data_IF_182432031139
#
_entry.id   IF_182432031139
#
_cell.length_a   1.000
_cell.length_b   1.000
_cell.length_c   1.000
_cell.angle_alpha   90.00
_cell.angle_beta   90.00
_cell.angle_gamma   90.00
#
_symmetry.space_group_name_H-M   'P 1'
#
loop_
_entity.id
_entity.type
_entity.pdbx_description
1 polymer ?
#
# COMPACT_ATOMS: atom_id res chain seq x y z
N UNK A 1 8.38 39.14 -2.01
CA UNK A 1 9.46 37.76 -3.18
C UNK A 1 8.21 36.59 -3.08
N UNK A 2 7.45 36.06 -2.79
CA UNK A 2 6.58 34.92 -2.74
C UNK A 2 6.54 34.40 -4.10
N UNK A 3 5.95 35.22 -5.02
CA UNK A 3 6.23 34.98 -6.63
C UNK A 3 7.30 33.98 -6.90
N UNK A 4 8.15 34.47 -6.75
CA UNK A 4 9.22 33.83 -7.31
C UNK A 4 9.69 32.29 -6.74
N UNK A 5 9.23 32.27 -5.56
CA UNK A 5 8.95 30.87 -5.09
C UNK A 5 8.05 30.02 -5.59
N UNK A 6 6.78 30.71 -5.56
CA UNK A 6 6.00 29.81 -6.53
C UNK A 6 6.13 29.34 -7.61
N UNK A 7 6.73 30.18 -8.80
CA UNK A 7 7.43 29.77 -10.02
C UNK A 7 8.54 28.81 -9.75
N UNK A 8 9.33 29.04 -8.87
CA UNK A 8 10.47 28.29 -8.62
C UNK A 8 9.73 26.39 -8.61
N UNK A 9 8.87 26.40 -7.68
CA UNK A 9 8.47 24.97 -7.62
C UNK A 9 7.45 24.54 -8.12
N UNK A 10 7.08 25.32 -9.11
CA UNK A 10 6.18 25.19 -10.54
C UNK A 10 7.08 24.39 -11.46
N UNK A 11 8.04 25.24 -11.82
CA UNK A 11 8.73 24.73 -12.88
C UNK A 11 9.74 23.50 -11.81
N UNK A 12 9.86 23.27 -11.02
CA UNK A 12 10.51 21.71 -10.15
C UNK A 12 9.39 20.76 -10.32
N UNK A 13 8.47 20.96 -10.95
CA UNK A 13 7.25 20.47 -10.64
C UNK A 13 6.44 20.12 -12.35
N UNK A 14 7.23 21.02 -13.17
CA UNK A 14 6.72 21.22 -14.63
C UNK A 14 6.79 20.23 -14.98
N UNK A 15 7.82 18.82 -15.11
CA UNK A 15 8.24 17.55 -15.91
C UNK A 15 7.11 16.50 -15.56
N UNK A 16 6.31 16.58 -14.24
CA UNK A 16 4.89 16.02 -14.21
C UNK A 16 3.78 16.54 -14.54
N UNK A 17 3.42 17.42 -14.81
CA UNK A 17 2.29 18.11 -15.66
C UNK A 17 2.26 17.99 -17.40
N UNK A 18 1.41 17.19 -17.37
CA UNK A 18 1.17 16.88 -19.14
C UNK A 18 0.49 18.00 -19.91
N UNK A 19 1.09 17.84 -20.82
CA UNK A 19 1.64 19.20 -21.83
C UNK A 19 1.60 20.86 -21.28
N UNK A 20 2.12 20.97 -19.83
CA UNK A 20 3.01 21.99 -19.51
C UNK A 20 3.77 22.86 -20.46
N UNK A 21 3.16 24.31 -20.61
CA UNK A 21 3.72 25.24 -21.21
C UNK A 21 3.63 26.69 -20.80
N UNK A 22 4.91 27.43 -20.80
CA UNK A 22 4.89 29.06 -20.46
C UNK A 22 4.14 29.35 -21.44
N UNK A 23 3.06 30.59 -21.05
CA UNK A 23 1.98 31.76 -22.39
C UNK A 23 3.01 32.52 -22.35
N UNK A 24 3.24 33.01 -21.02
CA UNK A 24 3.87 34.44 -20.47
C UNK A 24 4.85 33.94 -19.42
N UNK A 25 4.82 35.26 -19.24
CA UNK A 25 5.88 35.66 -17.54
C UNK A 25 5.45 34.99 -16.47
N UNK A 26 3.93 35.11 -16.38
CA UNK A 26 3.60 34.90 -14.73
C UNK A 26 1.85 34.11 -15.29
N UNK A 27 2.12 33.46 -16.50
CA UNK A 27 1.13 32.57 -17.30
C UNK A 27 1.54 31.01 -17.39
N UNK A 28 1.20 29.86 -16.90
CA UNK A 28 1.36 28.42 -17.19
C UNK A 28 0.16 27.70 -17.47
N UNK A 29 0.23 26.82 -18.35
CA UNK A 29 -0.48 26.10 -19.25
C UNK A 29 -0.71 24.59 -19.15
N UNK A 30 -1.23 23.73 -18.08
CA UNK A 30 -1.04 22.20 -18.60
C UNK A 30 -2.40 21.36 -18.28
N UNK A 31 -2.38 20.24 -18.90
CA UNK A 31 -3.67 19.59 -18.70
C UNK A 31 -4.22 19.25 -17.26
N UNK A 32 -4.96 19.90 -17.13
CA UNK A 32 -5.59 19.03 -15.36
C UNK A 32 -5.01 18.15 -14.71
N UNK A 33 -3.84 18.11 -13.54
CA UNK A 33 -4.24 16.75 -12.99
C UNK A 33 -5.16 16.38 -12.37
N UNK A 34 -5.96 17.25 -11.65
CA UNK A 34 -6.95 16.95 -10.56
C UNK A 34 -8.19 16.44 -11.18
N UNK A 35 -8.73 16.63 -12.74
CA UNK A 35 -9.79 16.26 -13.44
C UNK A 35 -9.30 15.23 -14.76
N UNK A 36 -7.95 14.98 -15.15
CA UNK A 36 -7.35 14.38 -16.28
C UNK A 36 -7.81 15.22 -17.80
N UNK A 37 -8.72 16.42 -17.62
CA UNK A 37 -9.12 17.44 -18.81
C UNK A 37 -9.64 16.76 -19.81
N UNK A 38 -9.46 16.28 -21.09
CA UNK A 38 -10.04 15.45 -21.84
C UNK A 38 -9.44 14.29 -22.12
N UNK A 39 -10.86 12.95 -21.94
CA UNK A 39 -9.59 11.29 -22.50
C UNK A 39 -10.05 11.48 -23.76
N UNK A 40 -10.96 11.99 -24.93
CA UNK A 40 -11.14 11.93 -26.35
C UNK A 40 -9.74 13.08 -26.90
N UNK A 41 -9.62 14.12 -26.28
CA UNK A 41 -8.32 14.60 -26.91
C UNK A 41 -7.19 15.10 -25.67
N UNK A 42 -5.65 14.47 -25.84
CA UNK A 42 -4.91 14.47 -24.78
C UNK A 42 -3.80 16.00 -25.10
N UNK A 43 -4.55 16.11 -26.30
CA UNK A 43 -3.72 17.60 -26.61
C UNK A 43 -4.36 19.18 -25.60
N UNK A 44 -5.59 19.10 -25.30
CA UNK A 44 -6.32 19.99 -24.47
C UNK A 44 -5.57 20.18 -23.41
N UNK A 45 -5.79 21.56 -22.95
CA UNK A 45 -4.66 21.44 -21.40
C UNK A 45 -5.92 22.72 -21.06
N UNK A 46 -6.67 22.49 -19.99
CA UNK A 46 -7.50 23.74 -19.68
C UNK A 46 -7.05 23.65 -17.96
N UNK A 47 -6.05 23.71 -17.35
CA UNK A 47 -5.45 24.26 -16.05
C UNK A 47 -4.57 25.26 -17.00
N UNK A 48 -4.93 26.49 -15.54
CA UNK A 48 -3.51 27.33 -15.69
C UNK A 48 -2.72 27.91 -14.59
N UNK A 49 -1.76 28.22 -14.70
CA UNK A 49 -1.02 28.47 -13.19
C UNK A 49 -0.77 30.33 -13.80
N UNK A 50 -1.63 31.55 -12.78
CA UNK A 50 -1.66 32.74 -13.33
C UNK A 50 -1.00 33.70 -11.66
N UNK A 51 -0.70 34.53 -12.15
CA UNK A 51 0.00 35.64 -10.90
C UNK A 51 -1.74 36.08 -10.44
N UNK A 52 -1.99 36.39 -9.42
CA UNK A 52 -3.02 37.14 -8.46
C UNK A 52 -2.29 37.94 -7.64
N UNK A 53 -2.42 38.97 -7.55
CA UNK A 53 -1.37 39.88 -6.49
C UNK A 53 0.28 39.71 -7.02
N UNK A 54 -0.01 39.20 -5.38
CA UNK A 54 1.41 38.74 -5.31
C UNK A 54 2.11 37.37 -5.32
N UNK A 55 1.12 36.41 -4.87
CA UNK A 55 1.12 34.62 -5.63
C UNK A 55 0.31 34.11 -6.38
N UNK A 56 0.89 33.19 -7.00
CA UNK A 56 0.44 32.05 -8.30
C UNK A 56 -1.05 31.45 -8.06
N UNK A 57 -1.14 31.43 -8.75
CA UNK A 57 -2.91 30.66 -8.52
C UNK A 57 -3.11 29.81 -9.46
N UNK A 58 -3.93 28.55 -9.31
CA UNK A 58 -4.05 27.65 -9.99
C UNK A 58 -5.86 27.55 -10.36
N UNK A 59 -6.42 27.12 -11.48
CA UNK A 59 -7.30 26.97 -11.99
C UNK A 59 -7.67 26.20 -13.32
N UNK A 60 -8.65 25.25 -12.83
CA UNK A 60 -9.14 24.40 -14.06
C UNK A 60 -10.44 24.96 -14.81
N UNK A 61 -10.43 25.59 -16.05
CA UNK A 61 -11.36 25.53 -17.09
C UNK A 61 -12.49 24.65 -16.88
N UNK A 62 -12.14 23.21 -16.94
CA UNK A 62 -12.81 22.20 -17.06
C UNK A 62 -13.89 22.04 -15.86
N UNK A 63 -13.15 21.83 -14.57
CA UNK A 63 -13.91 21.24 -13.38
C UNK A 63 -14.11 22.31 -12.37
N UNK A 64 -13.78 23.93 -13.18
CA UNK A 64 -13.76 24.46 -11.85
C UNK A 64 -12.78 24.84 -10.84
N UNK A 65 -11.99 23.73 -10.11
CA UNK A 65 -11.36 23.78 -9.37
C UNK A 65 -10.22 24.77 -9.48
N UNK A 66 -10.29 25.54 -8.25
CA UNK A 66 -9.14 27.14 -7.91
C UNK A 66 -8.47 26.69 -6.65
N UNK A 67 -7.46 26.79 -6.82
CA UNK A 67 -6.54 26.73 -5.61
C UNK A 67 -5.50 27.72 -5.41
N UNK A 68 -5.19 28.17 -4.24
CA UNK A 68 -3.60 29.00 -4.18
C UNK A 68 -2.82 27.72 -4.29
N UNK A 69 -1.31 28.29 -5.22
CA UNK A 69 -0.14 27.51 -5.13
C UNK A 69 0.15 26.67 -3.84
N UNK A 70 0.34 27.04 -3.32
CA UNK A 70 0.65 26.07 -2.11
C UNK A 70 -0.62 25.23 -1.37
N UNK A 71 -1.56 25.19 -2.10
CA UNK A 71 -2.69 24.43 -1.89
C UNK A 71 -2.73 23.29 -2.88
N UNK A 72 -2.25 23.43 -4.08
CA UNK A 72 -2.31 22.93 -5.44
C UNK A 72 -1.32 21.94 -4.97
N UNK A 73 0.33 22.63 -4.89
CA UNK A 73 1.34 21.86 -4.50
C UNK A 73 1.13 20.65 -3.25
N UNK A 74 0.24 21.15 -2.63
CA UNK A 74 0.48 20.06 -1.18
C UNK A 74 -0.63 18.70 -1.42
N UNK A 75 -1.43 18.81 -2.47
CA UNK A 75 -2.48 18.07 -2.96
C UNK A 75 -1.61 17.76 -3.92
N UNK A 76 -0.61 18.13 -4.96
CA UNK A 76 0.20 17.52 -6.18
C UNK A 76 1.19 17.00 -5.53
N UNK A 77 2.38 17.62 -4.57
CA UNK A 77 3.41 16.95 -4.35
C UNK A 77 3.38 17.55 -2.96
N UNK A 78 3.68 16.61 -1.93
CA UNK A 78 3.11 17.09 -0.61
C UNK A 78 5.16 16.97 -0.06
N UNK A 79 6.03 15.98 -0.89
CA UNK A 79 7.13 16.71 -0.67
C UNK A 79 7.96 17.61 -1.14
N UNK A 80 7.90 17.77 -2.24
CA UNK A 80 8.18 19.48 -2.65
C UNK A 80 6.98 20.49 -1.98
N UNK A 81 5.80 20.48 -1.52
CA UNK A 81 5.08 21.18 -0.69
C UNK A 81 6.19 21.51 0.62
N UNK A 82 6.27 20.56 1.62
CA UNK A 82 7.45 20.54 2.82
C UNK A 82 8.62 21.29 2.68
N UNK A 83 9.29 21.45 1.48
CA UNK A 83 10.29 22.59 0.99
C UNK A 83 9.88 23.66 0.83
N UNK A 84 9.08 24.06 0.13
CA UNK A 84 8.09 25.16 -0.62
C UNK A 84 7.84 25.76 0.94
N UNK A 85 7.05 25.44 1.93
CA UNK A 85 7.02 25.94 3.11
C UNK A 85 7.70 26.41 3.70
N UNK A 86 8.79 26.09 3.48
CA UNK A 86 10.53 26.31 4.85
C UNK A 86 11.03 27.50 4.02
N UNK A 87 11.17 27.50 2.65
CA UNK A 87 11.87 28.04 1.75
C UNK A 87 10.69 29.37 1.87
N UNK A 88 9.43 29.43 1.89
CA UNK A 88 8.57 30.50 2.08
C UNK A 88 8.44 31.28 3.21
N UNK A 89 8.58 30.43 4.35
CA UNK A 89 9.06 31.00 5.45
C UNK A 89 10.21 31.55 5.85
N UNK A 90 11.65 31.31 5.50
CA UNK A 90 13.02 32.07 5.10
C UNK A 90 12.91 33.17 4.15
N UNK A 91 11.49 33.48 3.37
CA UNK A 91 11.95 34.51 2.46
C UNK A 91 11.36 35.83 3.02
N UNK A 92 10.62 35.46 4.52
CA UNK A 92 10.00 36.84 4.97
C UNK A 92 8.38 36.32 4.54
N UNK A 93 8.18 35.85 3.91
CA UNK A 93 6.18 36.07 3.43
C UNK A 93 6.18 36.07 4.44
N UNK A 94 5.80 36.81 4.98
CA UNK A 94 4.72 37.43 5.94
C UNK A 94 2.71 37.96 5.00
N UNK A 95 2.53 36.62 4.58
CA UNK A 95 1.58 36.89 3.95
C UNK A 95 0.07 36.72 5.50
N UNK A 96 -0.50 38.33 5.49
CA UNK A 96 -1.41 38.01 7.00
C UNK A 96 -2.07 36.99 7.20
N UNK A 97 -1.87 37.27 8.36
CA UNK A 97 -2.61 36.09 9.76
C UNK A 97 -3.12 34.65 9.56
N UNK A 98 -2.69 34.08 8.49
CA UNK A 98 -3.71 32.59 8.43
C UNK A 98 -2.08 31.94 8.35
N UNK A 99 -1.11 32.62 8.28
CA UNK A 99 0.48 31.69 8.03
C UNK A 99 1.13 31.03 9.14
N UNK A 100 0.80 32.06 10.13
CA UNK A 100 0.93 31.51 11.36
C UNK A 100 0.76 30.27 11.85
N UNK A 101 -0.78 30.25 12.04
CA UNK A 101 -1.39 29.05 12.40
C UNK A 101 -1.19 27.86 11.37
N UNK A 102 -0.20 27.81 10.34
CA UNK A 102 0.46 26.44 9.86
C UNK A 102 1.64 26.03 9.61
N UNK A 103 2.36 27.11 10.63
CA UNK A 103 4.13 26.63 10.73
C UNK A 103 4.21 26.00 12.19
N UNK A 104 3.10 26.36 13.38
CA UNK A 104 3.44 25.64 14.45
C UNK A 104 2.74 24.50 14.36
N UNK A 105 1.74 23.93 13.41
CA UNK A 105 0.71 22.95 12.62
C UNK A 105 1.94 22.05 12.10
N UNK A 106 2.68 22.35 11.77
CA UNK A 106 4.00 21.92 10.52
C UNK A 106 5.16 21.38 11.37
N UNK A 107 5.41 22.25 12.70
CA UNK A 107 6.00 21.85 13.92
C UNK A 107 5.97 21.55 14.97
N UNK A 108 4.71 21.24 14.83
CA UNK A 108 4.10 19.98 15.86
C UNK A 108 3.57 18.49 15.28
N UNK A 109 4.32 17.86 15.61
CA UNK A 109 4.17 16.38 15.64
C UNK A 109 2.96 16.38 16.63
N UNK A 110 1.58 16.45 15.74
CA UNK A 110 0.59 16.09 16.32
C UNK A 110 0.43 14.80 16.06
N UNK A 111 0.31 13.97 17.79
CA UNK A 111 0.19 12.77 17.95
C UNK A 111 -1.34 12.96 16.71
N UNK A 112 -2.08 11.73 16.01
CA UNK A 112 -3.24 12.07 15.28
C UNK A 112 -3.99 11.95 16.92
N UNK A 113 -4.50 13.55 16.84
CA UNK A 113 -5.94 12.96 18.20
C UNK A 113 -6.92 12.35 16.71
N UNK A 114 -7.30 11.20 17.35
CA UNK A 114 -8.34 10.71 16.67
C UNK A 114 -9.59 11.32 17.76
N UNK A 115 -10.18 12.21 17.13
CA UNK A 115 -11.53 13.18 17.62
C UNK A 115 -12.70 13.00 16.80
N UNK A 116 -12.99 11.81 15.92
CA UNK A 116 -13.95 11.71 15.63
C UNK A 116 -13.80 9.92 16.52
N UNK A 117 -15.27 9.96 16.50
CA UNK A 117 -15.28 8.03 17.21
C UNK A 117 -15.27 7.61 15.71
N UNK A 118 -14.12 6.73 15.01
CA UNK A 118 -14.74 6.48 13.39
C UNK A 118 -15.77 5.65 13.16
N UNK A 119 -16.66 5.83 12.62
CA UNK A 119 -18.16 5.48 11.83
C UNK A 119 -17.32 3.92 12.36
N UNK A 120 -18.34 3.47 12.76
CA UNK A 120 -17.99 1.64 12.77
C UNK A 120 -18.10 0.91 11.41
N UNK A 121 -16.40 0.60 11.01
CA UNK A 121 -15.92 0.17 10.17
C UNK A 121 -16.56 -0.61 9.50
N UNK A 122 -16.98 -0.91 7.89
CA UNK A 122 -18.26 -1.96 8.00
C UNK A 122 -18.00 -3.08 8.18
N UNK A 123 -16.65 -3.36 8.11
CA UNK A 123 -16.02 -4.56 8.65
C UNK A 123 -16.59 -5.04 9.95
N UNK A 124 -16.20 -4.21 11.04
CA UNK A 124 -16.49 -4.26 12.86
C UNK A 124 -18.21 -4.88 12.90
N UNK A 125 -19.33 -4.45 11.70
CA UNK A 125 -20.35 -4.78 11.85
C UNK A 125 -20.79 -5.81 11.39
N UNK A 126 -19.91 -6.75 10.97
CA UNK A 126 -19.81 -8.23 10.34
C UNK A 126 -18.96 -9.27 10.45
N UNK A 127 -18.29 -8.43 11.34
CA UNK A 127 -16.76 -9.36 11.49
C UNK A 127 -16.73 -8.95 12.69
N UNK A 128 -15.96 -10.35 13.83
CA UNK A 128 -15.33 -9.76 15.29
C UNK A 128 -13.82 -10.16 15.16
N UNK A 129 -12.93 -8.90 15.55
CA UNK A 129 -11.84 -8.80 16.02
C UNK A 129 -10.85 -9.83 16.62
N UNK A 130 -10.29 -10.70 16.41
CA UNK A 130 -9.43 -12.36 17.14
C UNK A 130 -8.84 -11.79 18.09
N UNK A 131 -8.60 -10.53 18.22
CA UNK A 131 -8.32 -9.82 19.90
C UNK A 131 -9.31 -9.77 20.71
N UNK A 132 -10.21 -9.45 20.46
CA UNK A 132 -11.65 -9.29 20.88
C UNK A 132 -12.12 -10.21 21.65
N UNK A 133 -11.97 -11.29 20.83
CA UNK A 133 -12.29 -12.92 20.82
C UNK A 133 -11.99 -13.79 22.14
N UNK A 134 -12.40 -14.35 22.78
CA UNK A 134 -12.50 -15.46 23.84
C UNK A 134 -11.16 -16.26 22.76
N UNK A 135 -10.34 -16.90 24.00
CA UNK A 135 -9.35 -18.25 23.76
C UNK A 135 -10.13 -19.52 22.62
N UNK A 136 -11.01 -19.74 23.48
CA UNK A 136 -12.04 -21.14 23.07
C UNK A 136 -12.83 -20.63 21.56
N UNK A 137 -12.91 -19.30 21.09
CA UNK A 137 -13.34 -19.25 20.04
C UNK A 137 -12.98 -19.74 18.72
N UNK A 138 -13.11 -20.37 17.50
CA UNK A 138 -12.54 -21.50 16.79
C UNK A 138 -11.59 -20.76 15.59
N UNK A 139 -11.53 -19.58 15.65
CA UNK A 139 -10.77 -19.14 14.70
C UNK A 139 -9.68 -18.19 15.11
N UNK A 140 -9.72 -18.22 16.79
CA UNK A 140 -8.33 -18.27 17.70
C UNK A 140 -8.10 -19.00 17.91
N UNK A 141 -8.46 -19.67 18.00
CA UNK A 141 -7.73 -21.70 17.99
C UNK A 141 -6.69 -21.86 17.12
N UNK A 142 -7.65 -21.86 15.77
CA UNK A 142 -6.62 -21.65 14.54
C UNK A 142 -6.00 -21.20 14.35
N UNK A 143 -5.89 -19.56 14.78
CA UNK A 143 -4.62 -18.77 14.81
C UNK A 143 -3.30 -19.14 15.73
N UNK A 144 -3.89 -19.91 17.36
CA UNK A 144 -2.96 -20.71 17.82
C UNK A 144 -2.53 -21.13 17.38
N UNK A 145 -3.29 -22.40 17.01
CA UNK A 145 -2.20 -23.40 16.30
C UNK A 145 -1.51 -23.14 14.90
N UNK A 146 -1.79 -22.28 14.37
CA UNK A 146 -0.68 -22.01 13.65
C UNK A 146 0.31 -21.30 13.85
N UNK A 147 0.64 -20.93 15.34
CA UNK A 147 1.51 -20.08 16.05
C UNK A 147 1.63 -18.64 15.53
N UNK A 148 0.63 -18.01 14.79
CA UNK A 148 0.42 -16.69 14.56
C UNK A 148 0.98 -15.93 15.72
N UNK A 149 1.55 -14.55 15.58
CA UNK A 149 1.54 -13.83 17.08
C UNK A 149 0.52 -13.12 17.49
N UNK A 150 0.41 -13.09 18.49
CA UNK A 150 -0.91 -12.60 19.57
C UNK A 150 -0.91 -10.90 19.15
N UNK A 151 0.11 -10.34 19.10
CA UNK A 151 -0.04 -8.78 18.52
C UNK A 151 0.01 -8.67 16.89
N UNK A 152 -0.20 -9.65 16.51
CA UNK A 152 -0.71 -9.77 14.92
C UNK A 152 -2.38 -10.03 15.15
N UNK A 153 -3.14 -10.76 16.07
CA UNK A 153 -4.18 -10.53 15.91
C UNK A 153 -5.61 -9.52 16.16
N UNK A 154 -5.08 -8.28 15.68
CA UNK A 154 -5.57 -6.96 15.47
C UNK A 154 -5.74 -6.71 14.02
N UNK A 155 -5.08 -7.62 12.94
CA UNK A 155 -5.23 -7.84 11.96
C UNK A 155 -6.00 -9.04 11.50
N UNK A 156 -6.70 -9.66 12.11
CA UNK A 156 -7.49 -11.13 12.03
C UNK A 156 -8.92 -10.94 12.24
N UNK A 157 -9.61 -11.32 12.06
CA UNK A 157 -11.42 -11.24 11.90
C UNK A 157 -11.90 -12.83 12.24
N UNK A 158 -12.83 -12.94 12.98
CA UNK A 158 -14.17 -13.65 12.77
C UNK A 158 -15.38 -13.79 12.36
N UNK A 159 -15.79 -14.21 10.93
CA UNK A 159 -16.91 -14.02 10.69
C UNK A 159 -17.79 -15.57 10.70
N UNK A 160 -18.75 -15.49 11.56
CA UNK A 160 -19.44 -16.68 11.84
C UNK A 160 -20.21 -17.12 10.58
N UNK A 161 -20.90 -16.43 9.63
CA UNK A 161 -21.42 -16.69 8.65
C UNK A 161 -20.85 -16.38 7.28
N UNK A 162 -20.33 -16.99 6.09
CA UNK A 162 -19.67 -16.34 5.37
C UNK A 162 -20.67 -15.38 4.54
N UNK A 163 -21.93 -15.68 4.61
CA UNK A 163 -22.79 -15.10 3.51
C UNK A 163 -22.83 -13.57 3.94
N UNK A 164 -22.47 -13.35 5.19
CA UNK A 164 -22.96 -11.96 5.37
C UNK A 164 -21.68 -11.06 5.16
N UNK A 165 -20.84 -11.12 4.50
CA UNK A 165 -19.84 -10.54 3.16
C UNK A 165 -20.53 -10.12 2.18
N UNK A 166 -21.90 -10.48 1.54
CA UNK A 166 -22.45 -9.99 0.93
C UNK A 166 -22.75 -8.62 1.11
N UNK A 167 -22.76 -8.46 1.81
CA UNK A 167 -23.02 -6.64 2.70
C UNK A 167 -21.98 -5.88 1.85
N UNK A 168 -20.69 -6.72 1.73
CA UNK A 168 -19.71 -5.77 1.07
C UNK A 168 -19.84 -5.48 -0.20
N UNK A 169 -20.33 -6.53 -1.02
CA UNK A 169 -20.56 -6.56 -2.13
C UNK A 169 -21.54 -7.47 -3.09
N UNK A 170 -22.77 -7.12 -2.98
CA UNK A 170 -23.51 -7.60 -3.56
C UNK A 170 -23.54 -8.85 -4.43
N UNK A 171 -22.27 -8.70 -5.74
CA UNK A 171 -21.63 -8.97 -6.82
C UNK A 171 -21.81 -10.57 -6.57
N UNK A 172 -21.08 -10.96 -4.91
CA UNK A 172 -21.20 -12.33 -4.67
C UNK A 172 -22.21 -12.87 -4.39
N UNK A 173 -23.88 -12.36 -4.10
CA UNK A 173 -24.62 -12.89 -3.60
C UNK A 173 -24.87 -14.55 -4.14
N UNK A 174 -24.84 -14.61 -5.49
CA UNK A 174 -24.84 -15.85 -6.10
C UNK A 174 -24.32 -17.14 -5.84
N UNK A 175 -22.58 -16.85 -5.86
CA UNK A 175 -22.06 -17.40 -5.62
C UNK A 175 -21.57 -17.64 -4.04
N UNK A 176 -22.22 -16.97 -3.10
CA UNK A 176 -21.64 -17.33 -1.66
C UNK A 176 -23.04 -17.95 -1.23
N UNK A 177 -23.13 -19.34 -1.36
CA UNK A 177 -23.98 -20.72 -1.36
C UNK A 177 -24.00 -21.19 0.47
N UNK A 178 -22.45 -21.14 0.98
CA UNK A 178 -22.38 -21.91 2.11
C UNK A 178 -22.86 -20.95 3.08
N UNK A 179 -22.84 -21.35 4.92
CA UNK A 179 -23.25 -20.11 5.52
C UNK A 179 -21.99 -21.04 6.93
N UNK A 180 -20.76 -21.70 6.45
CA UNK A 180 -20.10 -21.89 7.50
C UNK A 180 -18.73 -20.47 7.84
N UNK A 181 -18.48 -20.45 8.93
CA UNK A 181 -17.41 -19.66 9.68
C UNK A 181 -16.35 -19.52 8.88
N UNK A 182 -15.49 -18.60 8.86
CA UNK A 182 -13.85 -18.12 8.38
C UNK A 182 -13.36 -17.26 9.33
N UNK A 183 -12.13 -17.49 9.41
CA UNK A 183 -10.86 -16.50 9.37
C UNK A 183 -11.08 -15.21 7.85
N UNK A 184 -11.55 -14.31 8.73
CA UNK A 184 -11.08 -13.07 7.66
C UNK A 184 -10.06 -12.00 7.71
N UNK A 185 -9.52 -11.89 6.51
CA UNK A 185 -8.37 -11.14 6.66
C UNK A 185 -8.19 -10.16 5.58
N UNK A 186 -8.60 -8.58 6.56
CA UNK A 186 -8.48 -7.75 5.58
C UNK A 186 -7.90 -7.17 4.71
N UNK A 187 -7.79 -6.32 4.07
CA UNK A 187 -6.67 -5.97 2.86
C UNK A 187 -7.06 -4.65 3.13
N UNK A 188 -6.50 -3.49 3.65
CA UNK A 188 -6.67 -1.88 3.52
C UNK A 188 -5.57 -1.70 2.93
N UNK A 189 -6.08 -0.30 2.75
CA UNK A 189 -4.81 1.00 1.88
C UNK A 189 -4.09 1.10 2.55
N UNK A 190 -3.20 3.01 2.38
CA UNK A 190 -2.72 3.22 3.32
C UNK A 190 -3.25 4.09 4.17
N UNK A 191 -4.32 4.31 3.80
CA UNK A 191 -5.57 5.48 4.30
C UNK A 191 -6.95 4.56 5.46
N UNK A 192 -6.09 3.30 5.63
CA UNK A 192 -7.69 2.04 6.15
C UNK A 192 -8.89 2.03 5.31
N UNK A 193 -8.61 2.30 4.28
CA UNK A 193 -9.73 2.21 3.59
C UNK A 193 -9.74 0.13 3.21
N UNK A 194 -10.88 -0.36 3.29
CA UNK A 194 -11.03 -1.55 2.84
C UNK A 194 -11.50 -1.59 1.75
N UNK A 195 -10.54 -2.87 1.12
CA UNK A 195 -10.33 -2.76 -0.91
C UNK A 195 -10.78 -4.88 -0.64
N UNK A 196 -10.26 -5.61 -0.23
CA UNK A 196 -10.58 -6.68 0.07
C UNK A 196 -10.59 -7.37 1.11
N UNK A 197 -11.28 -8.46 1.30
CA UNK A 197 -11.75 -9.47 2.29
C UNK A 197 -10.91 -10.72 1.91
N UNK A 198 -10.05 -11.49 2.57
CA UNK A 198 -9.49 -12.92 2.45
C UNK A 198 -10.22 -13.30 3.51
N UNK A 199 -11.61 -14.69 3.01
CA UNK A 199 -11.35 -15.55 3.73
C UNK A 199 -11.09 -16.78 3.53
N UNK A 200 -10.59 -16.76 4.92
CA UNK A 200 -9.79 -18.59 4.71
C UNK A 200 -10.64 -19.38 5.74
N UNK A 201 -11.23 -20.77 4.87
CA UNK A 201 -11.43 -21.60 5.82
C UNK A 201 -10.28 -22.15 7.13
N UNK A 202 -11.87 -22.63 8.20
CA UNK A 202 -10.80 -23.13 8.97
C UNK A 202 -11.48 -24.45 9.74
N UNK A 203 -12.46 -24.96 9.46
CA UNK A 203 -12.37 -26.52 9.49
C UNK A 203 -12.21 -27.27 7.98
N UNK A 204 -11.55 -27.02 7.11
CA UNK A 204 -10.81 -28.04 6.42
C UNK A 204 -11.87 -28.02 4.85
N UNK A 205 -12.67 -26.71 5.04
CA UNK A 205 -13.36 -26.20 3.75
C UNK A 205 -12.65 -27.08 2.31
N UNK A 206 -13.65 -27.43 1.32
CA UNK A 206 -12.93 -27.36 0.21
C UNK A 206 -11.90 -26.32 -0.52
N UNK A 207 -13.02 -25.13 -0.53
CA UNK A 207 -12.51 -24.01 -0.95
C UNK A 207 -11.84 -22.88 -0.01
N UNK A 208 -10.38 -23.31 0.13
CA UNK A 208 -9.16 -22.75 1.03
C UNK A 208 -9.33 -21.09 1.22
N UNK A 209 -9.97 -20.44 0.27
CA UNK A 209 -9.89 -19.21 0.22
C UNK A 209 -11.39 -18.62 -0.44
N UNK A 210 -11.71 -17.64 -0.35
CA UNK A 210 -12.71 -16.68 -0.63
C UNK A 210 -12.08 -15.53 -1.01
N UNK A 211 -12.20 -14.77 -2.15
CA UNK A 211 -11.35 -13.14 -2.41
C UNK A 211 -12.67 -12.61 -2.41
N UNK A 212 -13.41 -11.59 -1.79
CA UNK A 212 -14.31 -10.76 -1.87
C UNK A 212 -13.63 -9.19 -2.13
N UNK A 213 -13.83 -8.58 -2.97
CA UNK A 213 -13.40 -7.48 -3.27
C UNK A 213 -14.44 -6.51 -3.48
N UNK A 214 -13.97 -5.49 -2.48
CA UNK A 214 -14.79 -4.15 -2.37
C UNK A 214 -14.86 -3.18 -3.37
N UNK A 215 -13.45 -3.05 -3.54
CA UNK A 215 -13.08 -2.29 -4.85
C UNK A 215 -12.21 -3.28 -5.88
N UNK A 216 -13.16 -3.21 -7.09
CA UNK A 216 -12.98 -4.25 -8.12
C UNK A 216 -11.25 -3.95 -8.86
N UNK A 217 -10.80 -2.61 -8.86
CA UNK A 217 -9.74 -2.54 -9.49
C UNK A 217 -9.00 -2.62 -8.06
N UNK A 218 -8.74 -2.24 -6.81
CA UNK A 218 -7.60 -2.94 -6.39
C UNK A 218 -6.91 -3.83 -6.11
N UNK A 219 -5.73 -4.22 -6.07
CA UNK A 219 -4.80 -4.98 -5.70
C UNK A 219 -4.79 -5.34 -4.45
N UNK A 220 -4.90 -6.62 -4.94
CA UNK A 220 -5.49 -8.03 -3.51
C UNK A 220 -3.75 -8.09 -2.71
N UNK A 221 -3.46 -6.86 -2.52
CA UNK A 221 -2.13 -6.53 -1.11
C UNK A 221 -2.76 -6.23 0.13
N UNK A 222 -2.18 -7.29 0.98
CA UNK A 222 -2.27 -7.13 2.50
C UNK A 222 -1.02 -6.42 3.24
N UNK A 223 -1.57 -5.60 3.96
CA UNK A 223 -0.37 -4.94 4.80
C UNK A 223 -0.09 -3.54 4.50
N UNK A 224 -0.90 -3.42 3.29
CA UNK A 224 -0.42 -1.55 3.15
C UNK A 224 -0.47 -0.37 4.00
N UNK A 225 -1.87 -1.03 5.15
CA UNK A 225 -1.88 0.36 5.63
C UNK A 225 -0.96 0.27 7.22
N UNK A 226 0.32 -0.70 7.27
CA UNK A 226 1.02 -1.27 8.27
C UNK A 226 2.34 -1.09 8.02
N UNK A 227 2.98 -1.07 6.49
CA UNK A 227 3.72 -0.79 5.68
C UNK A 227 4.51 0.14 5.88
N UNK A 228 5.82 0.55 6.43
CA UNK A 228 6.99 1.55 6.32
C UNK A 228 7.73 1.36 4.78
N UNK A 229 7.82 2.45 3.87
CA UNK A 229 7.86 2.41 2.50
C UNK A 229 9.08 2.71 2.51
N UNK A 230 9.52 3.55 3.70
CA UNK A 230 10.77 4.41 3.85
C UNK A 230 12.11 3.22 4.58
N UNK A 231 11.45 1.89 4.34
CA UNK A 231 12.06 0.81 5.38
C UNK A 231 12.49 -0.39 4.23
N UNK A 232 13.03 -1.37 4.28
CA UNK A 232 12.96 -2.84 3.54
C UNK A 232 11.62 -3.45 3.78
N UNK A 233 10.97 -3.51 2.95
CA UNK A 233 9.63 -4.37 2.98
C UNK A 233 9.82 -5.73 2.30
N UNK A 234 9.27 -6.56 3.04
CA UNK A 234 9.52 -7.96 2.46
C UNK A 234 7.97 -8.41 1.50
N UNK A 235 8.15 -8.44 1.13
CA UNK A 235 7.01 -8.85 -0.15
C UNK A 235 6.71 -10.59 -0.31
N UNK A 236 5.79 -11.18 0.35
CA UNK A 236 5.56 -12.58 0.50
C UNK A 236 4.48 -13.13 -0.47
N UNK A 237 3.89 -14.45 -0.58
CA UNK A 237 2.69 -15.04 -1.16
C UNK A 237 1.56 -15.15 -0.20
N UNK A 238 1.53 -14.78 1.08
CA UNK A 238 0.61 -15.44 2.04
C UNK A 238 0.14 -14.16 3.01
N UNK A 239 -0.98 -13.96 2.81
CA UNK A 239 -1.15 -13.13 3.94
C UNK A 239 -0.65 -13.87 5.75
N UNK A 240 -1.28 -14.45 5.59
CA UNK A 240 -0.86 -15.73 7.09
C UNK A 240 0.87 -15.49 7.04
N UNK A 241 1.28 -16.13 6.32
CA UNK A 241 2.67 -15.88 6.25
C UNK A 241 3.55 -14.12 6.52
N UNK A 242 2.88 -13.28 5.57
CA UNK A 242 3.57 -12.09 6.31
C UNK A 242 3.59 -11.39 7.96
N UNK A 243 2.86 -12.11 8.45
CA UNK A 243 2.44 -11.80 10.47
C UNK A 243 3.54 -12.08 10.95
N UNK A 244 4.38 -13.17 10.42
CA UNK A 244 5.63 -13.58 10.65
C UNK A 244 7.21 -13.00 10.87
N UNK A 245 6.93 -11.67 9.98
CA UNK A 245 7.54 -10.81 9.55
C UNK A 245 7.54 -9.66 9.79
N UNK A 246 8.92 -8.31 10.53
CA UNK A 246 8.83 -7.43 10.27
C UNK A 246 8.86 -6.76 8.73
N UNK A 247 7.97 -5.28 8.88
CA UNK A 247 7.98 -4.91 7.89
C UNK A 247 7.64 -5.62 6.64
N UNK A 248 6.41 -6.29 6.23
CA UNK A 248 5.88 -6.70 5.39
C UNK A 248 4.18 -6.47 4.62
N UNK A 249 4.13 -6.94 3.38
CA UNK A 249 2.88 -7.34 2.72
C UNK A 249 2.85 -8.71 2.08
N UNK A 250 1.85 -8.60 1.88
CA UNK A 250 1.35 -10.27 1.13
C UNK A 250 0.74 -9.95 -0.32
N UNK A 251 0.96 -10.58 -1.53
CA UNK A 251 0.43 -10.25 -2.81
C UNK A 251 -0.20 -11.48 -3.16
N UNK A 252 -1.55 -11.67 -2.63
CA UNK A 252 -2.67 -12.54 -2.67
C UNK A 252 -2.61 -12.76 -4.39
N UNK A 253 -2.51 -14.14 -4.83
CA UNK A 253 -2.82 -14.67 -6.02
C UNK A 253 -2.23 -13.63 -7.13
N UNK A 254 -2.50 -13.32 -8.18
CA UNK A 254 -2.00 -12.69 -9.25
C UNK A 254 -1.51 -11.18 -8.91
N UNK A 255 -1.63 -10.96 -8.02
CA UNK A 255 -1.46 -9.78 -7.25
C UNK A 255 0.45 -8.81 -7.59
N UNK A 256 1.15 -10.11 -7.41
CA UNK A 256 2.69 -9.82 -7.25
C UNK A 256 2.72 -8.94 -9.13
N UNK A 257 2.31 -8.99 -10.27
CA UNK A 257 2.29 -7.95 -11.07
C UNK A 257 2.18 -6.72 -10.54
N UNK A 258 1.53 -6.61 -9.68
CA UNK A 258 1.05 -5.07 -9.10
C UNK A 258 2.12 -4.31 -8.19
N UNK A 259 2.93 -5.26 -7.64
CA UNK A 259 3.97 -4.55 -6.86
C UNK A 259 4.69 -3.39 -7.66
N UNK A 260 5.35 -2.88 -9.15
CA UNK A 260 5.98 -1.62 -9.69
C UNK A 260 4.83 -0.70 -9.16
N UNK A 261 3.75 -1.01 -9.08
CA UNK A 261 2.20 0.03 -9.12
C UNK A 261 2.70 0.68 -7.59
N UNK A 262 3.08 -0.16 -6.48
CA UNK A 262 3.22 0.46 -5.08
C UNK A 262 4.01 1.77 -4.93
N UNK A 263 3.75 2.92 -4.38
CA UNK A 263 4.47 3.87 -3.61
C UNK A 263 5.81 3.50 -2.70
N UNK A 264 6.61 2.40 -3.19
CA UNK A 264 7.69 2.02 -2.39
C UNK A 264 8.68 1.48 -3.26
N UNK A 265 9.56 2.34 -2.90
CA UNK A 265 10.84 2.31 -3.38
C UNK A 265 11.04 0.94 -3.89
N UNK A 266 11.76 0.74 -5.15
CA UNK A 266 12.23 -0.30 -5.29
C UNK A 266 13.32 -1.10 -4.74
N UNK A 267 14.11 -0.75 -4.43
CA UNK A 267 15.70 -0.82 -3.93
C UNK A 267 15.35 -0.76 -2.65
N UNK A 268 14.05 -0.80 -1.68
CA UNK A 268 13.66 -1.40 -0.30
C UNK A 268 12.75 -2.35 -0.43
N UNK A 269 12.29 -2.97 -1.73
CA UNK A 269 11.29 -3.96 -2.23
C UNK A 269 12.21 -5.87 -1.61
N UNK A 270 11.97 -6.24 -1.08
CA UNK A 270 12.59 -7.94 -0.86
C UNK A 270 11.89 -9.19 -1.03
N UNK A 271 11.74 -9.85 -2.81
CA UNK A 271 10.80 -10.36 -2.62
C UNK A 271 11.13 -12.12 -2.00
N UNK A 272 10.04 -12.57 -1.20
CA UNK A 272 9.77 -13.77 -0.57
C UNK A 272 8.94 -14.86 -1.22
N UNK A 273 9.33 -15.78 -1.94
CA UNK A 273 8.36 -16.70 -2.80
C UNK A 273 8.70 -18.35 -1.48
N UNK A 274 7.76 -18.98 -1.57
CA UNK A 274 7.82 -20.31 -1.42
C UNK A 274 8.81 -20.82 -1.35
N UNK A 275 8.92 -21.69 -0.28
CA UNK A 275 10.28 -22.61 -0.81
C UNK A 275 10.06 -24.24 -1.26
N UNK A 276 9.59 -23.83 -2.65
CA UNK A 276 9.42 -25.14 -3.83
C UNK A 276 10.54 -25.18 -4.66
N UNK A 277 11.11 -25.48 -4.54
CA UNK A 277 12.34 -25.59 -5.98
C UNK A 277 11.59 -26.59 -6.65
N UNK A 278 10.67 -27.55 -6.85
CA UNK A 278 10.37 -28.29 -7.83
C UNK A 278 9.11 -27.54 -8.59
N UNK A 279 9.03 -26.27 -8.09
CA UNK A 279 7.86 -25.94 -8.81
C UNK A 279 8.04 -24.58 -9.80
N UNK A 280 7.67 -25.25 -10.85
CA UNK A 280 8.13 -24.43 -12.11
C UNK A 280 7.51 -23.14 -12.03
N UNK A 281 6.49 -22.70 -11.72
CA UNK A 281 5.52 -21.74 -12.11
C UNK A 281 6.00 -20.70 -10.62
N UNK A 282 6.48 -20.90 -9.93
CA UNK A 282 7.24 -20.54 -8.84
C UNK A 282 8.39 -20.52 -9.33
N UNK A 283 9.60 -21.30 -10.05
CA UNK A 283 10.51 -20.85 -10.81
C UNK A 283 11.07 -19.29 -11.66
N UNK A 284 9.65 -19.48 -12.41
CA UNK A 284 9.53 -18.56 -13.52
C UNK A 284 9.55 -17.20 -12.90
N UNK A 285 8.50 -16.95 -11.88
CA UNK A 285 8.46 -15.77 -11.24
C UNK A 285 9.69 -15.04 -10.53
N UNK A 286 10.30 -16.04 -9.47
CA UNK A 286 11.30 -16.28 -9.17
C UNK A 286 12.38 -15.14 -9.74
N UNK A 287 12.25 -15.95 -11.23
CA UNK A 287 13.59 -15.71 -12.64
C UNK A 287 13.15 -13.93 -13.19
N UNK A 288 11.69 -14.18 -13.24
CA UNK A 288 11.24 -12.88 -13.91
C UNK A 288 12.03 -11.78 -12.37
N UNK A 289 11.64 -11.51 -11.26
CA UNK A 289 11.67 -10.78 -10.93
C UNK A 289 13.17 -10.39 -10.56
N UNK A 290 14.51 -11.70 -10.54
CA UNK A 290 15.51 -11.71 -10.51
C UNK A 290 16.11 -10.26 -11.99
N UNK A 291 15.33 -10.98 -12.98
CA UNK A 291 15.94 -10.38 -14.07
C UNK A 291 15.32 -8.58 -14.55
N UNK A 292 14.13 -8.56 -13.47
CA UNK A 292 13.90 -7.23 -13.10
C UNK A 292 15.06 -6.32 -12.17
N UNK A 293 15.46 -7.00 -11.50
CA UNK A 293 16.30 -6.48 -10.49
C UNK A 293 16.14 -6.22 -9.05
N UNK A 294 14.86 -6.76 -8.60
CA UNK A 294 14.68 -7.01 -7.03
C UNK A 294 15.56 -7.70 -6.49
N UNK A 295 15.63 -7.50 -5.17
CA UNK A 295 16.02 -8.26 -4.37
C UNK A 295 15.33 -9.77 -4.06
N UNK A 296 16.36 -10.75 -4.06
CA UNK A 296 14.65 -12.32 -4.04
C UNK A 296 15.68 -12.93 -2.77
N UNK A 297 14.72 -13.18 -1.97
CA UNK A 297 15.41 -14.49 -0.75
C UNK A 297 15.52 -15.93 -2.11
N UNK A 298 16.04 -16.49 -1.89
CA UNK A 298 17.09 -17.56 -1.99
C UNK A 298 16.84 -18.78 -0.82
N UNK A 299 16.41 -19.09 -0.16
CA UNK A 299 15.76 -20.39 0.41
C UNK A 299 17.24 -21.21 0.62
N UNK A 300 17.92 -21.33 2.02
CA UNK A 300 18.73 -22.80 2.08
C UNK A 300 18.04 -23.41 2.33
N UNK A 301 18.39 -25.19 2.99
CA UNK A 301 18.04 -26.25 3.21
C UNK A 301 17.08 -26.15 4.61
N UNK A 302 16.11 -25.55 4.12
CA UNK A 302 15.50 -25.47 5.67
C UNK A 302 13.90 -25.88 5.82
N UNK A 303 13.71 -27.14 6.69
CA UNK A 303 12.13 -27.68 6.95
C UNK A 303 11.30 -26.84 6.84
N UNK A 304 10.17 -26.91 5.48
CA UNK A 304 8.96 -26.19 5.46
C UNK A 304 8.78 -24.95 4.15
N UNK A 305 7.62 -25.19 3.16
CA UNK A 305 7.68 -24.79 1.82
C UNK A 305 7.26 -23.46 2.09
N UNK A 306 6.36 -22.55 3.15
CA UNK A 306 6.27 -21.63 3.10
C UNK A 306 6.62 -20.91 5.22
N UNK A 307 6.51 -20.01 5.12
CA UNK A 307 7.14 -18.95 6.50
C UNK A 307 6.50 -20.04 7.51
N UNK A 308 5.05 -19.89 7.53
CA UNK A 308 3.64 -20.46 8.30
C UNK A 308 4.38 -22.07 9.43
N UNK A 309 4.72 -22.85 7.69
CA UNK A 309 5.19 -24.02 8.23
C UNK A 309 6.47 -24.32 8.82
N UNK A 310 7.60 -23.21 8.60
CA UNK A 310 8.72 -23.01 8.57
C UNK A 310 8.61 -22.86 10.35
N UNK A 311 7.62 -22.27 10.59
CA UNK A 311 6.82 -21.54 12.03
C UNK A 311 6.79 -23.25 13.20
N UNK A 312 5.58 -23.91 12.22
CA UNK A 312 5.24 -24.70 12.80
C UNK A 312 5.92 -26.66 12.97
N UNK A 313 7.53 -26.13 12.06
CA UNK A 313 8.58 -27.06 12.38
C UNK A 313 9.43 -26.57 13.02
N UNK A 314 9.34 -25.76 13.84
CA UNK A 314 9.75 -25.10 15.59
C UNK A 314 10.71 -23.97 14.97
N UNK A 315 10.71 -23.25 14.24
CA UNK A 315 11.97 -22.24 13.62
C UNK A 315 10.61 -20.83 14.47
N UNK A 316 11.64 -19.70 15.12
CA UNK A 316 11.19 -18.66 15.38
C UNK A 316 10.56 -17.93 14.22
N UNK A 317 10.22 -16.63 14.53
CA UNK A 317 10.32 -15.56 13.45
C UNK A 317 11.55 -14.71 13.22
N UNK A 318 12.90 -14.95 14.88
CA UNK A 318 13.67 -13.98 14.77
C UNK A 318 14.85 -15.00 13.69
N UNK A 319 14.62 -16.28 14.02
CA UNK A 319 15.03 -17.27 13.23
C UNK A 319 15.28 -16.87 11.63
N UNK A 320 13.90 -17.36 11.52
CA UNK A 320 13.30 -16.60 10.13
C UNK A 320 13.86 -15.63 9.35
N UNK A 321 13.63 -14.48 10.20
CA UNK A 321 14.06 -13.22 9.85
C UNK A 321 16.21 -12.80 9.42
N UNK A 322 16.43 -13.70 10.49
CA UNK A 322 18.07 -14.09 10.37
C UNK A 322 18.20 -15.26 8.57
N UNK A 323 17.86 -15.83 8.55
CA UNK A 323 17.70 -16.48 7.46
C UNK A 323 17.63 -15.60 6.26
N UNK A 324 16.51 -14.78 6.24
CA UNK A 324 16.03 -14.12 5.25
C UNK A 324 17.27 -12.97 5.36
N UNK A 325 17.43 -12.51 5.84
CA UNK A 325 18.77 -11.48 5.58
C UNK A 325 20.03 -12.24 4.87
N UNK A 326 20.15 -13.37 5.79
CA UNK A 326 21.36 -14.14 5.24
C UNK A 326 21.33 -14.90 3.55
N UNK A 327 20.16 -14.92 3.49
CA UNK A 327 20.04 -14.89 2.28
C UNK A 327 19.02 -14.22 1.19
N UNK A 328 19.23 -12.97 1.35
CA UNK A 328 18.77 -12.33 -0.03
C UNK A 328 19.71 -11.59 -0.86
N UNK A 329 19.91 -11.90 -1.73
CA UNK A 329 20.67 -11.69 -3.07
C UNK A 329 19.71 -10.92 -4.42
N UNK A 330 20.72 -10.41 -5.28
CA UNK A 330 20.27 -9.37 -6.54
C UNK A 330 21.37 -9.97 -7.55
N UNK A 331 20.96 -9.08 -8.49
CA UNK A 331 21.41 -9.24 -10.10
C UNK A 331 22.27 -11.01 -10.37
N UNK A 332 23.58 -10.86 -10.61
CA UNK A 332 24.01 -11.65 -10.96
C UNK A 332 24.23 -13.31 -9.21
N UNK A 333 24.77 -12.73 -8.29
CA UNK A 333 24.27 -13.15 -6.97
C UNK A 333 23.57 -13.97 -7.28
N UNK A 334 21.90 -13.44 -7.54
CA UNK A 334 20.69 -14.05 -7.03
C UNK A 334 20.17 -14.98 -8.02
N UNK A 335 20.60 -15.05 -9.63
CA UNK A 335 20.92 -15.74 -10.64
C UNK A 335 21.50 -17.46 -10.22
N UNK A 336 23.43 -17.05 -9.97
CA UNK A 336 23.45 -18.16 -9.26
C UNK A 336 22.95 -18.86 -8.80
N UNK A 337 22.62 -18.18 -7.48
CA UNK A 337 21.79 -18.61 -6.24
C UNK A 337 20.94 -19.70 -6.96
N UNK A 338 20.02 -18.93 -7.40
CA UNK A 338 19.00 -19.53 -7.96
C UNK A 338 19.18 -20.81 -8.69
N UNK A 339 19.57 -20.58 -9.48
CA UNK A 339 20.06 -21.70 -10.81
C UNK A 339 20.66 -23.32 -10.11
N UNK A 340 21.10 -22.85 -8.34
CA UNK A 340 21.37 -23.94 -7.44
C UNK A 340 20.43 -24.16 -6.80
N UNK A 341 19.45 -23.37 -6.45
CA UNK A 341 18.36 -23.62 -5.81
C UNK A 341 17.38 -24.64 -6.50
N UNK A 342 16.63 -24.32 -7.67
CA UNK A 342 15.90 -24.74 -8.79
C UNK A 342 16.68 -26.54 -8.81
N UNK A 343 15.48 -27.19 -8.30
CA UNK A 343 15.16 -28.42 -8.96
C UNK A 343 14.13 -28.92 -10.41
N UNK A 344 14.50 -28.12 -11.05
CA UNK A 344 13.41 -28.67 -12.11
C UNK A 344 14.17 -27.24 -13.45
#
# INVERSE_FOLDING_TARGET
MSLYIDIKYLNAIAHRLENFKKKSQDLFNCRCPLCGDSQRNKKRARGYFYRGKQDLYYKCHKCGASHHFGTFLKNFDPTQYSQYVVERYADGGHGRANAHKNVEEVLKFEEPKFTKKPEPKLIDSIMDRLDTLPDDNEAVQYAINRKIPRDAFDRLYFIPNVKDVIQLNDKYKESIITSEPRLAIPFLDGTGKLLVVSLRGIRGESLRYINIKVDEDAPSIFGLDKVDPTQEVFVVEGPLDSLFLHNSIACAGTSFGKIDQLPIPKENITIIFDNQPKNRDVGKLMNKYIDMGYKMVIWPDVPGKDINEMIENGLTSSEIQGIINDNTFQGLSAKAKYAMWRKV
#
